data_IF_303914378540
#
_entry.id   IF_303914378540
#
_cell.length_a   1.000
_cell.length_b   1.000
_cell.length_c   1.000
_cell.angle_alpha   90.00
_cell.angle_beta   90.00
_cell.angle_gamma   90.00
#
_symmetry.space_group_name_H-M   'P 1'
#
loop_
_entity.id
_entity.type
_entity.pdbx_description
1 polymer ?
#
# COMPACT_ATOMS: atom_id res chain seq x y z
N UNK A 1 -20.56 25.33 3.73
CA UNK A 1 -20.59 23.86 3.67
C UNK A 1 -20.27 23.76 5.07
N UNK A 2 -21.76 22.49 5.33
CA UNK A 2 -21.62 21.42 6.59
C UNK A 2 -21.95 20.32 6.52
N UNK A 3 -21.86 19.37 7.31
CA UNK A 3 -21.77 18.34 7.49
C UNK A 3 -22.88 18.21 8.91
N UNK A 4 -24.09 17.41 8.86
CA UNK A 4 -24.91 16.93 10.01
C UNK A 4 -25.05 15.09 10.21
N UNK A 5 -24.34 14.86 9.75
CA UNK A 5 -24.20 13.42 9.90
C UNK A 5 -23.65 12.75 11.23
N UNK A 6 -22.98 13.91 11.56
CA UNK A 6 -21.74 13.04 12.74
C UNK A 6 -20.52 11.79 12.41
N UNK A 7 -20.61 11.36 11.23
CA UNK A 7 -19.82 10.94 10.80
C UNK A 7 -18.80 11.04 9.45
N UNK A 8 -17.79 10.59 9.58
CA UNK A 8 -16.27 10.59 8.82
C UNK A 8 -16.90 10.80 7.27
N UNK A 9 -16.55 12.33 6.57
CA UNK A 9 -16.64 12.17 5.11
C UNK A 9 -16.18 11.50 4.80
N UNK A 10 -16.00 10.80 3.73
CA UNK A 10 -14.23 9.79 3.08
C UNK A 10 -14.64 9.04 1.65
N UNK A 11 -15.64 9.15 1.24
CA UNK A 11 -16.30 8.82 0.12
C UNK A 11 -16.38 9.78 -1.15
N UNK A 12 -15.58 9.85 -2.23
CA UNK A 12 -15.67 10.77 -3.07
C UNK A 12 -16.75 11.48 -3.84
N UNK A 13 -17.32 12.32 -4.15
CA UNK A 13 -17.84 13.09 -4.81
C UNK A 13 -17.42 13.99 -5.57
N UNK A 14 -17.14 13.78 -6.83
CA UNK A 14 -17.20 15.08 -8.12
C UNK A 14 -18.30 15.51 -8.53
N UNK A 15 -18.18 17.10 -8.92
CA UNK A 15 -19.60 17.91 -9.53
C UNK A 15 -18.79 18.36 -10.72
N UNK A 16 -19.08 18.07 -11.90
CA UNK A 16 -18.41 18.78 -13.60
C UNK A 16 -19.73 19.80 -13.40
N UNK A 17 -19.79 21.17 -13.27
CA UNK A 17 -20.90 22.32 -13.50
C UNK A 17 -20.68 22.63 -14.72
N UNK A 18 -21.47 23.70 -15.57
CA UNK A 18 -21.12 24.31 -16.94
C UNK A 18 -20.73 26.16 -16.04
N UNK A 19 -20.04 26.64 -16.30
CA UNK A 19 -19.60 28.28 -16.23
C UNK A 19 -20.95 28.89 -16.11
N UNK A 20 -20.79 30.03 -15.29
CA UNK A 20 -21.67 30.89 -15.58
C UNK A 20 -23.40 31.15 -14.76
N UNK A 21 -23.19 30.36 -13.91
CA UNK A 21 -23.90 29.98 -12.58
C UNK A 21 -22.75 29.44 -11.34
N UNK A 22 -23.64 30.11 -10.23
CA UNK A 22 -23.09 29.34 -8.93
C UNK A 22 -24.07 27.95 -8.76
N UNK A 23 -23.10 27.21 -7.44
CA UNK A 23 -24.11 25.98 -7.27
C UNK A 23 -24.18 25.91 -5.77
N UNK A 24 -25.49 25.30 -4.87
CA UNK A 24 -25.57 24.78 -3.84
C UNK A 24 -26.24 23.51 -4.00
N UNK A 25 -25.42 22.67 -3.51
CA UNK A 25 -25.78 20.53 -3.45
C UNK A 25 -26.04 20.64 -2.08
N UNK A 26 -27.40 20.19 -1.81
CA UNK A 26 -27.54 19.48 -0.89
C UNK A 26 -27.42 17.74 -0.77
N UNK A 27 -27.64 17.17 0.14
CA UNK A 27 -28.05 15.90 0.43
C UNK A 27 -28.65 15.18 1.45
N UNK A 28 -29.45 14.48 1.04
CA UNK A 28 -30.71 14.54 2.14
C UNK A 28 -30.69 12.95 2.10
N UNK A 29 -30.85 11.92 3.16
CA UNK A 29 -30.67 10.53 3.53
C UNK A 29 -31.88 10.06 2.96
N UNK A 30 -31.54 9.24 2.50
CA UNK A 30 -32.80 8.25 1.18
C UNK A 30 -33.67 7.47 2.77
N UNK A 31 -32.96 7.65 3.97
CA UNK A 31 -33.57 6.82 4.96
C UNK A 31 -34.55 7.23 5.67
N UNK A 32 -33.86 8.70 6.15
CA UNK A 32 -34.88 9.60 7.16
C UNK A 32 -35.38 10.80 6.35
N UNK A 33 -35.09 11.23 4.81
CA UNK A 33 -35.30 12.30 4.22
C UNK A 33 -34.60 13.33 5.00
N UNK A 34 -33.44 13.57 6.00
CA UNK A 34 -32.93 14.63 6.46
C UNK A 34 -31.72 15.27 5.98
N UNK A 35 -31.80 16.24 5.51
CA UNK A 35 -30.37 17.09 5.19
C UNK A 35 -28.75 16.36 6.07
N UNK A 36 -28.16 15.57 5.37
CA UNK A 36 -26.91 15.00 5.77
C UNK A 36 -25.74 16.14 5.25
N UNK A 37 -25.42 16.76 4.20
CA UNK A 37 -24.34 17.37 4.39
C UNK A 37 -24.96 18.36 3.01
N UNK A 38 -24.52 19.45 3.06
CA UNK A 38 -24.43 20.90 1.95
C UNK A 38 -23.31 21.25 1.79
N UNK A 39 -23.11 21.87 0.88
CA UNK A 39 -21.56 22.80 0.15
C UNK A 39 -21.99 23.65 -1.00
N UNK A 40 -22.00 24.97 -1.23
CA UNK A 40 -21.77 25.89 -1.84
C UNK A 40 -20.23 26.11 -2.54
N UNK A 41 -20.49 25.76 -4.21
CA UNK A 41 -19.63 26.20 -4.96
C UNK A 41 -19.63 26.84 -6.24
N UNK A 42 -18.93 27.21 -6.83
CA UNK A 42 -18.68 28.40 -8.07
C UNK A 42 -18.86 27.09 -9.26
N UNK A 43 -19.54 28.00 -10.31
CA UNK A 43 -19.42 26.87 -11.89
C UNK A 43 -18.50 27.05 -12.58
N UNK A 44 -18.49 25.82 -13.79
CA UNK A 44 -17.06 25.83 -14.55
C UNK A 44 -16.22 25.13 -14.13
N UNK A 45 -15.53 24.98 -12.94
CA UNK A 45 -14.62 24.16 -12.52
C UNK A 45 -15.00 22.61 -11.84
N UNK A 46 -14.39 21.92 -11.60
CA UNK A 46 -14.88 20.38 -11.21
C UNK A 46 -15.20 20.46 -9.19
N UNK A 47 -15.91 20.62 -8.98
CA UNK A 47 -16.10 20.65 -7.45
C UNK A 47 -15.69 19.24 -6.90
N UNK A 48 -14.89 19.30 -5.83
CA UNK A 48 -14.77 17.65 -5.26
C UNK A 48 -15.26 18.03 -3.69
N UNK A 49 -15.98 16.91 -3.15
CA UNK A 49 -16.30 16.74 -1.83
C UNK A 49 -15.84 15.42 -1.40
N UNK A 50 -15.97 15.01 0.00
CA UNK A 50 -16.05 13.75 0.62
C UNK A 50 -17.58 13.91 1.60
N UNK A 51 -18.24 12.37 1.21
CA UNK A 51 -19.35 12.67 1.87
C UNK A 51 -19.45 11.35 2.58
N UNK A 52 -19.93 11.33 3.90
CA UNK A 52 -20.58 10.19 4.84
C UNK A 52 -20.46 8.83 4.07
N UNK A 53 -20.53 7.91 4.93
CA UNK A 53 -21.14 6.72 4.17
C UNK A 53 -22.93 6.79 4.36
N UNK A 54 -23.40 6.01 3.14
CA UNK A 54 -24.89 6.12 3.20
C UNK A 54 -25.41 6.25 1.93
N UNK A 55 -26.78 6.02 1.47
CA UNK A 55 -27.50 6.65 0.62
C UNK A 55 -28.67 7.87 0.57
N UNK A 56 -28.37 8.61 -0.35
CA UNK A 56 -28.80 10.24 -0.50
C UNK A 56 -29.37 10.55 -1.83
N UNK A 57 -30.52 11.35 -1.53
CA UNK A 57 -30.95 11.92 -2.60
C UNK A 57 -30.04 13.75 -2.52
N UNK A 58 -29.80 13.49 -3.73
CA UNK A 58 -29.17 15.13 -4.64
C UNK A 58 -29.86 16.12 -4.78
N UNK A 59 -29.79 17.02 -4.69
CA UNK A 59 -30.69 18.38 -4.50
C UNK A 59 -29.97 19.70 -5.39
N UNK A 60 -29.88 20.06 -6.20
CA UNK A 60 -28.91 21.30 -6.65
C UNK A 60 -29.92 22.46 -6.78
N UNK A 61 -29.46 23.76 -5.78
CA UNK A 61 -29.65 24.90 -6.60
C UNK A 61 -28.58 25.87 -7.07
N UNK A 62 -29.08 26.56 -8.34
CA UNK A 62 -28.19 27.17 -9.29
C UNK A 62 -28.90 28.80 -9.04
N UNK A 63 -27.84 29.51 -9.33
CA UNK A 63 -28.02 30.92 -9.92
C UNK A 63 -27.17 32.05 -9.69
N UNK A 64 -27.25 32.96 -9.64
CA UNK A 64 -25.96 34.07 -9.40
C UNK A 64 -26.34 34.97 -8.34
N UNK A 65 -25.34 35.59 -7.83
CA UNK A 65 -25.15 35.98 -6.43
C UNK A 65 -25.80 35.51 -5.18
N UNK A 66 -24.97 34.61 -4.42
CA UNK A 66 -25.48 34.12 -3.48
C UNK A 66 -25.73 34.26 -1.81
N UNK A 67 -26.85 34.28 -1.60
CA UNK A 67 -27.57 35.12 -0.59
C UNK A 67 -27.47 34.41 0.60
N UNK A 68 -27.11 32.86 1.19
CA UNK A 68 -27.03 31.91 2.14
C UNK A 68 -28.28 31.22 2.34
N UNK A 69 -28.02 30.14 2.81
CA UNK A 69 -28.72 28.30 2.55
C UNK A 69 -30.53 28.68 2.80
N UNK A 70 -31.12 29.78 2.77
CA UNK A 70 -31.97 30.32 3.44
C UNK A 70 -33.02 30.83 2.29
N UNK A 71 -32.28 31.62 1.33
CA UNK A 71 -32.62 32.61 0.18
C UNK A 71 -32.19 31.99 -0.81
N UNK A 72 -30.96 31.33 -0.88
CA UNK A 72 -30.43 30.66 -1.98
C UNK A 72 -29.99 31.57 -2.94
N UNK A 73 -29.87 31.63 -4.13
CA UNK A 73 -29.75 32.65 -5.38
C UNK A 73 -30.98 33.85 -5.66
N UNK A 74 -31.68 33.91 -4.52
CA UNK A 74 -32.99 35.10 -4.69
C UNK A 74 -33.96 34.39 -5.77
N UNK A 75 -35.02 35.09 -6.08
CA UNK A 75 -36.20 34.62 -6.58
C UNK A 75 -35.62 33.59 -8.48
N UNK A 76 -34.49 34.12 -8.59
CA UNK A 76 -34.09 33.79 -9.81
C UNK A 76 -33.35 31.77 -9.55
N UNK A 77 -33.12 31.55 -8.49
CA UNK A 77 -32.99 30.33 -8.49
C UNK A 77 -33.19 28.85 -8.83
N UNK A 78 -32.55 28.38 -9.56
CA UNK A 78 -33.47 27.07 -10.31
C UNK A 78 -33.43 25.91 -9.29
N UNK A 79 -34.25 25.22 -9.25
CA UNK A 79 -33.70 24.04 -8.15
C UNK A 79 -34.10 22.49 -9.36
N UNK A 80 -32.95 21.82 -9.45
CA UNK A 80 -32.96 20.08 -9.94
C UNK A 80 -32.88 19.36 -8.97
N UNK A 81 -33.55 18.54 -8.83
CA UNK A 81 -32.91 17.38 -8.12
C UNK A 81 -32.79 16.46 -9.10
N UNK A 82 -31.35 15.00 -8.74
CA UNK A 82 -31.18 14.05 -9.54
C UNK A 82 -32.47 12.93 -9.02
N UNK A 83 -32.57 12.54 -10.02
CA UNK A 83 -33.67 11.21 -10.36
C UNK A 83 -33.09 9.90 -9.60
N UNK A 84 -31.88 9.43 -9.31
CA UNK A 84 -31.21 8.59 -8.78
C UNK A 84 -30.62 8.86 -6.78
N UNK A 85 -30.80 7.95 -6.37
CA UNK A 85 -29.96 7.85 -4.92
C UNK A 85 -28.96 7.38 -5.30
N UNK A 86 -28.34 7.98 -4.95
CA UNK A 86 -26.16 7.77 -4.72
C UNK A 86 -26.18 6.75 -3.77
N UNK A 87 -25.84 5.46 -3.44
CA UNK A 87 -25.20 4.93 -2.41
C UNK A 87 -23.21 5.25 -2.07
N UNK A 88 -22.75 5.59 -1.50
CA UNK A 88 -21.42 5.61 -0.73
C UNK A 88 -21.08 4.90 0.44
N UNK A 89 -20.37 4.06 -0.50
CA UNK A 89 -19.98 2.81 0.49
C UNK A 89 -18.61 2.40 0.60
N UNK A 90 -18.39 1.18 0.92
CA UNK A 90 -16.97 0.19 0.71
C UNK A 90 -17.77 -0.55 -0.51
N UNK A 91 -16.77 -0.76 -1.40
CA UNK A 91 -17.17 -1.94 -2.34
C UNK A 91 -16.22 -2.98 -2.73
N UNK A 92 -15.61 -3.33 -1.83
CA UNK A 92 -14.44 -4.49 -1.64
C UNK A 92 -13.54 -4.10 -0.53
N UNK A 93 -12.40 -4.94 -0.69
CA UNK A 93 -11.58 -5.11 0.76
C UNK A 93 -10.39 -3.13 0.07
N UNK A 94 -10.92 -2.01 1.03
CA UNK A 94 -9.86 -1.06 0.44
C UNK A 94 -10.61 -0.13 -0.44
N UNK A 95 -12.14 -0.42 -1.08
CA UNK A 95 -12.41 0.02 -2.48
C UNK A 95 -13.13 1.29 -1.60
N UNK A 96 -13.23 2.53 -1.52
CA UNK A 96 -14.10 3.42 -1.48
C UNK A 96 -14.94 3.53 -2.55
N UNK A 97 -16.53 3.48 -2.53
CA UNK A 97 -17.40 4.16 -3.67
C UNK A 97 -18.00 4.89 -3.53
N UNK A 98 -17.45 6.03 -4.83
CA UNK A 98 -18.37 7.25 -4.62
C UNK A 98 -18.75 8.12 -6.07
N UNK A 99 -18.74 8.81 -6.74
CA UNK A 99 -19.58 9.23 -8.02
C UNK A 99 -18.70 10.42 -8.28
N UNK A 100 -19.01 10.80 -9.47
CA UNK A 100 -18.83 11.76 -10.29
C UNK A 100 -20.19 12.30 -11.55
N UNK A 101 -20.48 13.55 -10.88
CA UNK A 101 -21.98 13.90 -11.60
C UNK A 101 -21.61 14.85 -12.33
N UNK A 102 -21.97 15.10 -13.83
CA UNK A 102 -21.46 16.08 -14.84
C UNK A 102 -23.14 16.36 -15.24
N UNK A 103 -22.84 17.68 -15.38
CA UNK A 103 -23.90 18.39 -15.16
C UNK A 103 -23.65 19.26 -16.39
N UNK A 104 -24.94 18.92 -17.11
CA UNK A 104 -24.95 19.69 -18.83
C UNK A 104 -26.51 20.35 -19.00
N UNK A 105 -26.23 22.05 -19.78
CA UNK A 105 -26.70 22.96 -19.82
C UNK A 105 -27.63 22.42 -21.41
N UNK A 106 -28.69 22.31 -21.32
CA UNK A 106 -29.85 21.98 -22.70
C UNK A 106 -30.87 22.99 -22.56
N UNK A 107 -30.83 24.30 -23.23
CA UNK A 107 -31.26 25.25 -22.97
C UNK A 107 -31.57 26.26 -21.76
N UNK A 108 -33.14 25.74 -21.23
CA UNK A 108 -33.19 26.22 -19.94
C UNK A 108 -33.33 24.95 -18.66
N UNK A 109 -33.12 24.13 -19.25
CA UNK A 109 -32.89 23.45 -18.04
C UNK A 109 -31.45 22.42 -18.09
N UNK A 110 -31.37 22.17 -16.56
CA UNK A 110 -30.04 20.69 -16.62
C UNK A 110 -30.53 19.42 -16.99
N UNK A 111 -29.21 18.69 -17.38
CA UNK A 111 -29.49 17.55 -17.51
C UNK A 111 -28.18 17.17 -16.73
N UNK A 112 -28.42 15.79 -15.74
CA UNK A 112 -27.29 15.14 -14.98
C UNK A 112 -26.99 13.73 -15.91
N UNK A 113 -25.49 14.01 -15.96
CA UNK A 113 -25.45 12.37 -16.20
C UNK A 113 -24.32 11.80 -14.95
N UNK A 114 -24.40 10.64 -13.99
CA UNK A 114 -23.56 10.29 -13.24
C UNK A 114 -22.95 9.01 -13.85
N UNK A 115 -21.39 9.01 -13.22
CA UNK A 115 -20.58 8.19 -13.22
C UNK A 115 -20.13 7.64 -11.86
N UNK A 116 -19.98 6.20 -11.56
CA UNK A 116 -19.31 5.68 -10.39
C UNK A 116 -17.76 5.99 -10.52
N UNK A 117 -17.59 6.77 -9.38
CA UNK A 117 -15.73 6.59 -9.07
C UNK A 117 -15.26 6.60 -7.65
N UNK A 118 -13.83 5.37 -8.06
CA UNK A 118 -13.67 4.97 -6.56
C UNK A 118 -12.06 5.48 -6.12
N UNK A 119 -12.23 5.16 -5.21
CA UNK A 119 -10.76 5.29 -4.18
C UNK A 119 -10.17 4.01 -3.60
N UNK A 120 -9.15 3.75 -4.25
CA UNK A 120 -8.58 2.43 -3.90
C UNK A 120 -7.79 2.30 -2.82
N UNK A 121 -7.47 1.84 -1.57
CA UNK A 121 -6.73 1.46 -0.85
C UNK A 121 -5.89 0.80 -0.97
N UNK A 122 -4.48 0.62 -0.61
CA UNK A 122 -3.31 -0.22 -0.82
C UNK A 122 -2.38 -0.46 0.60
N UNK A 123 -2.77 -0.95 1.61
CA UNK A 123 -2.04 -1.33 2.47
C UNK A 123 -0.72 -2.18 2.45
N UNK A 124 0.25 -1.44 2.87
CA UNK A 124 1.58 -2.08 2.49
C UNK A 124 2.43 -2.26 3.74
N UNK A 125 2.94 -3.44 4.13
CA UNK A 125 3.73 -3.10 5.43
C UNK A 125 5.09 -2.65 5.09
N UNK A 126 5.38 -1.50 6.10
CA UNK A 126 6.83 -0.86 6.16
C UNK A 126 7.61 -2.15 6.65
N UNK A 127 8.30 -2.20 5.37
CA UNK A 127 9.65 -2.78 5.50
C UNK A 127 10.78 -2.25 6.01
N UNK A 128 11.46 -2.47 7.08
CA UNK A 128 12.49 -1.56 7.68
C UNK A 128 13.81 -1.56 6.66
N UNK A 129 14.05 -0.70 6.46
CA UNK A 129 14.85 0.18 5.27
C UNK A 129 16.14 -0.73 5.54
N UNK A 130 16.49 -1.90 4.46
CA UNK A 130 17.86 -2.59 4.21
C UNK A 130 18.85 -1.96 4.86
N UNK A 131 19.25 -2.59 6.44
CA UNK A 131 20.44 -2.09 6.79
C UNK A 131 21.43 -2.33 6.10
N UNK A 132 22.35 -1.53 6.23
CA UNK A 132 24.02 -1.99 5.18
C UNK A 132 24.24 -2.80 5.44
N UNK A 133 24.40 -4.28 6.05
CA UNK A 133 25.83 -4.63 6.36
C UNK A 133 26.75 -4.31 5.99
N UNK A 134 28.01 -4.44 7.19
CA UNK A 134 28.95 -3.96 6.54
C UNK A 134 29.20 -5.26 5.66
N UNK A 135 30.34 -5.23 4.87
CA UNK A 135 30.81 -6.34 3.65
C UNK A 135 31.42 -6.79 4.84
N UNK A 136 31.49 -8.20 4.99
CA UNK A 136 32.12 -8.59 6.23
C UNK A 136 33.26 -9.21 5.12
N UNK A 137 34.23 -8.98 5.57
CA UNK A 137 35.80 -9.20 4.94
C UNK A 137 36.02 -10.35 4.68
N UNK A 138 35.48 -11.07 3.48
CA UNK A 138 35.78 -12.04 2.93
C UNK A 138 36.96 -12.79 3.10
N UNK A 139 38.18 -12.39 3.42
CA UNK A 139 39.51 -12.27 3.88
C UNK A 139 40.07 -13.64 4.56
N UNK A 140 38.98 -14.22 5.19
CA UNK A 140 39.08 -16.09 5.55
C UNK A 140 39.44 -16.75 3.59
N UNK A 141 39.30 -16.16 2.71
CA UNK A 141 40.15 -16.77 1.95
C UNK A 141 41.27 -18.20 2.07
N UNK A 142 41.12 -19.30 2.27
CA UNK A 142 41.48 -20.08 2.53
C UNK A 142 43.40 -20.20 1.92
N UNK A 143 44.26 -19.32 2.75
CA UNK A 143 45.72 -19.32 2.10
C UNK A 143 46.13 -20.68 2.22
N UNK A 144 46.66 -21.60 1.62
CA UNK A 144 46.81 -22.68 1.21
C UNK A 144 48.40 -22.42 1.32
N UNK A 145 49.42 -22.56 2.81
CA UNK A 145 50.41 -22.59 3.19
C UNK A 145 51.61 -23.49 2.68
N UNK A 146 52.75 -23.06 2.28
CA UNK A 146 53.84 -23.95 1.47
C UNK A 146 54.47 -23.60 0.14
N UNK A 147 55.79 -23.71 -0.08
CA UNK A 147 56.36 -23.44 -0.92
C UNK A 147 55.45 -24.51 -2.44
N UNK A 148 55.84 -23.50 -3.63
CA UNK A 148 55.27 -24.33 -4.83
C UNK A 148 56.34 -25.22 -5.14
N UNK A 149 57.84 -25.15 -4.88
CA UNK A 149 58.45 -26.00 -5.23
C UNK A 149 58.38 -27.68 -3.86
N UNK A 150 57.77 -27.33 -2.74
CA UNK A 150 57.58 -28.73 -2.35
C UNK A 150 56.71 -29.04 -3.04
N UNK A 151 55.59 -28.16 -2.99
CA UNK A 151 53.99 -29.28 -3.88
C UNK A 151 54.30 -29.99 -4.88
N UNK A 152 55.60 -29.28 -5.64
CA UNK A 152 55.58 -30.90 -6.97
C UNK A 152 56.65 -31.33 -6.29
N UNK A 153 57.34 -31.97 -5.67
CA UNK A 153 58.06 -33.12 -5.41
C UNK A 153 57.20 -33.73 -4.72
N UNK A 154 56.13 -33.97 -3.94
CA UNK A 154 54.90 -34.40 -3.65
C UNK A 154 53.95 -35.05 -4.36
N UNK A 155 53.92 -34.50 -5.42
CA UNK A 155 52.70 -34.70 -6.32
C UNK A 155 53.30 -35.77 -7.47
N UNK A 156 54.78 -35.55 -7.71
CA UNK A 156 55.27 -36.88 -8.40
C UNK A 156 55.73 -38.08 -7.39
N UNK A 157 55.85 -37.65 -5.86
CA UNK A 157 56.09 -38.93 -4.92
C UNK A 157 54.97 -39.84 -5.01
N UNK A 158 53.24 -39.16 -5.21
CA UNK A 158 52.13 -39.91 -5.26
C UNK A 158 51.77 -40.35 -6.50
N UNK A 159 52.40 -39.86 -7.56
CA UNK A 159 51.85 -39.92 -8.94
C UNK A 159 52.78 -41.68 -9.23
N UNK A 160 54.16 -41.90 -8.88
CA UNK A 160 55.37 -42.71 -8.56
C UNK A 160 54.53 -43.91 -7.51
N UNK A 161 54.08 -44.01 -6.84
CA UNK A 161 53.62 -44.86 -5.66
C UNK A 161 54.29 -45.27 -5.04
N UNK A 162 55.05 -44.63 -4.57
CA UNK A 162 56.70 -44.42 -3.62
C UNK A 162 56.75 -44.65 -2.37
N UNK A 163 55.77 -44.35 -2.01
CA UNK A 163 55.74 -44.93 -0.37
C UNK A 163 53.96 -44.28 0.54
N UNK A 164 53.45 -45.00 1.14
CA UNK A 164 52.07 -44.44 2.14
C UNK A 164 53.44 -43.49 3.42
N UNK A 165 53.03 -42.48 3.76
CA UNK A 165 53.42 -41.88 5.08
C UNK A 165 53.35 -42.69 6.37
N UNK A 166 54.34 -42.66 7.24
CA UNK A 166 54.57 -43.47 8.28
C UNK A 166 52.87 -42.80 9.35
N UNK A 167 52.77 -43.28 10.09
CA UNK A 167 51.75 -42.94 10.94
C UNK A 167 52.16 -42.07 12.27
N UNK A 168 51.47 -40.76 12.26
CA UNK A 168 51.68 -40.02 13.35
C UNK A 168 53.11 -38.46 12.95
N UNK A 169 53.09 -38.41 11.56
CA UNK A 169 53.78 -37.57 11.14
C UNK A 169 52.75 -36.08 10.89
N UNK A 170 53.77 -35.21 10.11
CA UNK A 170 53.25 -33.56 10.17
C UNK A 170 52.35 -33.85 8.78
N UNK A 171 53.15 -34.93 7.82
CA UNK A 171 52.24 -34.83 6.29
C UNK A 171 50.91 -35.51 6.29
N UNK A 172 50.71 -36.96 7.33
CA UNK A 172 49.42 -36.99 7.69
C UNK A 172 48.59 -36.58 7.93
N UNK A 173 48.76 -35.10 9.11
CA UNK A 173 48.21 -34.23 9.47
C UNK A 173 47.73 -33.47 8.75
N UNK A 174 48.78 -33.22 7.55
CA UNK A 174 48.45 -31.93 6.70
C UNK A 174 47.25 -33.26 5.37
N UNK A 175 47.81 -33.94 5.29
CA UNK A 175 46.86 -34.83 3.90
C UNK A 175 45.30 -34.68 4.69
N UNK A 176 45.30 -35.25 5.93
CA UNK A 176 43.55 -35.02 6.69
C UNK A 176 42.95 -33.71 6.41
N UNK A 177 43.88 -32.92 6.28
CA UNK A 177 42.98 -31.13 6.05
C UNK A 177 42.54 -30.68 4.93
N UNK A 178 43.32 -31.88 3.98
CA UNK A 178 42.92 -31.17 2.33
C UNK A 178 42.07 -31.81 1.90
N UNK A 179 41.08 -33.38 2.23
CA UNK A 179 39.87 -34.01 2.04
C UNK A 179 38.85 -33.47 3.11
N UNK A 180 38.09 -32.54 2.86
CA UNK A 180 36.68 -32.00 3.85
C UNK A 180 35.72 -31.98 2.64
N UNK A 181 35.97 -33.10 1.59
CA UNK A 181 34.67 -32.94 0.59
C UNK A 181 34.01 -34.53 1.10
N UNK A 182 32.85 -34.45 2.53
CA UNK A 182 31.94 -35.41 2.36
C UNK A 182 32.45 -36.66 2.85
N UNK A 183 32.93 -36.57 4.27
CA UNK A 183 32.69 -37.94 4.75
C UNK A 183 31.55 -38.41 5.53
N UNK A 184 30.64 -39.86 5.06
CA UNK A 184 29.01 -40.12 5.67
C UNK A 184 29.88 -40.54 6.90
N UNK A 185 30.79 -41.15 7.65
CA UNK A 185 31.13 -41.50 8.35
C UNK A 185 31.76 -41.41 10.00
N UNK A 186 31.59 -40.45 10.29
CA UNK A 186 31.85 -39.20 11.82
C UNK A 186 30.52 -39.52 12.62
N UNK A 187 31.03 -40.06 13.89
CA UNK A 187 29.71 -40.33 14.81
C UNK A 187 28.91 -38.57 14.87
N UNK A 188 27.48 -38.34 14.83
CA UNK A 188 26.68 -37.39 15.02
C UNK A 188 27.26 -36.74 16.76
N UNK A 189 27.93 -35.91 16.50
CA UNK A 189 28.23 -34.86 17.88
C UNK A 189 26.46 -34.56 18.55
N UNK A 190 26.18 -35.47 19.36
CA UNK A 190 24.84 -34.96 19.99
C UNK A 190 25.32 -33.52 20.62
N UNK A 191 24.76 -32.22 19.70
CA UNK A 191 24.96 -31.21 20.28
C UNK A 191 23.96 -31.52 21.34
N UNK A 192 23.96 -31.03 22.63
CA UNK A 192 22.96 -30.97 23.66
C UNK A 192 21.65 -29.87 23.18
N UNK A 193 20.63 -30.52 23.79
CA UNK A 193 19.57 -29.72 23.80
C UNK A 193 19.49 -28.65 24.89
N UNK A 194 20.69 -27.73 24.64
CA UNK A 194 20.07 -26.18 25.78
C UNK A 194 18.66 -25.93 24.86
N UNK A 195 17.94 -25.84 26.09
CA UNK A 195 16.76 -25.40 26.16
C UNK A 195 16.62 -23.73 25.63
N UNK A 196 16.24 -23.45 24.47
CA UNK A 196 16.29 -22.18 23.72
C UNK A 196 14.67 -22.18 23.91
N UNK A 197 14.43 -21.72 25.15
CA UNK A 197 12.91 -21.25 25.99
C UNK A 197 12.69 -20.35 24.93
N UNK A 198 11.08 -20.77 24.54
CA UNK A 198 10.93 -19.78 23.64
C UNK A 198 10.89 -18.04 23.85
N UNK A 199 12.13 -17.40 22.75
CA UNK A 199 12.21 -16.23 22.98
C UNK A 199 10.51 -15.92 22.86
N UNK A 200 10.02 -15.25 23.81
CA UNK A 200 8.82 -14.51 23.55
C UNK A 200 9.00 -12.96 22.27
N UNK A 201 8.69 -13.64 20.87
CA UNK A 201 8.59 -13.38 19.77
C UNK A 201 7.77 -11.52 20.46
N UNK A 202 8.66 -11.20 20.37
CA UNK A 202 8.32 -9.53 20.73
C UNK A 202 7.76 -9.27 19.61
N UNK A 203 6.37 -8.74 20.21
CA UNK A 203 5.45 -8.33 18.81
C UNK A 203 5.95 -7.03 18.65
N UNK A 204 6.87 -6.94 17.93
CA UNK A 204 7.43 -5.65 16.86
C UNK A 204 6.09 -5.31 16.02
N UNK A 205 5.80 -4.33 16.78
CA UNK A 205 4.55 -3.09 15.79
C UNK A 205 5.45 -3.01 14.38
N UNK A 206 4.56 -4.07 13.33
CA UNK A 206 4.65 -4.21 11.83
C UNK A 206 4.13 -2.80 11.49
N UNK A 207 4.60 -1.70 11.51
CA UNK A 207 4.24 -0.57 10.62
C UNK A 207 3.68 -0.96 9.55
N UNK A 208 2.67 -0.10 8.74
CA UNK A 208 2.32 -0.09 7.93
C UNK A 208 1.58 1.38 6.96
N UNK A 209 2.24 1.54 6.09
CA UNK A 209 1.42 2.53 5.25
C UNK A 209 0.48 2.26 4.60
N UNK A 210 -0.78 3.11 4.28
CA UNK A 210 -1.17 2.92 3.05
C UNK A 210 -1.31 4.02 2.39
N UNK A 211 -1.11 3.83 1.08
CA UNK A 211 -1.56 4.60 0.06
C UNK A 211 -3.30 4.46 -0.76
N UNK A 212 -3.40 5.70 -1.15
CA UNK A 212 -4.81 5.88 -1.67
C UNK A 212 -4.68 6.65 -2.86
N UNK A 213 -5.67 5.96 -4.21
CA UNK A 213 -5.34 6.04 -5.36
C UNK A 213 -6.44 6.39 -6.45
N UNK A 214 -7.05 7.01 -7.04
CA UNK A 214 -8.45 6.82 -7.66
C UNK A 214 -7.97 5.80 -8.72
N UNK A 215 -9.28 5.45 -9.07
CA UNK A 215 -9.19 3.94 -9.78
C UNK A 215 -10.70 3.63 -10.44
N UNK A 216 -11.05 3.56 -11.37
CA UNK A 216 -11.75 3.50 -12.36
C UNK A 216 -12.70 5.16 -12.46
#
# INVERSE_FOLDING_TARGET
>A
MWNKTGLPAVFPLQVKSPPGADYYLVLSSEDSGEEALAAYFEGGAFFKVLVPPGRYALHFASGSGWQGEGRLFGPGTRVFKLPEVLEFAIRGAGIKGGHKITLTRSGAYLQAAVTEQYICQVASLDEPAPVPRPLQDSRHLFRLGGDRHERWSLHLQWRLGLRAPEAGTAEQLWQRRRFVLGSQLLPRRQAGLQDLAPGRAEARFRSFSVRSLFCG
#
